data_IF_897732315673
#
_entry.id   IF_897732315673
#
_cell.length_a   1.000
_cell.length_b   1.000
_cell.length_c   1.000
_cell.angle_alpha   90.00
_cell.angle_beta   90.00
_cell.angle_gamma   90.00
#
_symmetry.space_group_name_H-M   'P 1'
#
loop_
_entity.id
_entity.type
_entity.pdbx_description
1 polymer ?
#
# COMPACT_ATOMS: atom_id res chain seq x y z
N UNK A 1 -27.61 -6.22 26.61
CA UNK A 1 -27.74 -6.70 25.47
C UNK A 1 -26.95 -5.77 24.74
N UNK A 2 -27.06 -4.49 24.82
CA UNK A 2 -26.61 -3.89 23.87
C UNK A 2 -24.95 -3.41 23.64
N UNK A 3 -24.70 -3.95 24.51
CA UNK A 3 -23.04 -3.82 24.67
C UNK A 3 -22.32 -4.77 24.18
N UNK A 4 -23.34 -6.11 24.15
CA UNK A 4 -22.80 -7.31 23.57
C UNK A 4 -22.71 -7.34 21.86
N UNK A 5 -23.72 -6.38 21.69
CA UNK A 5 -24.31 -6.41 19.93
C UNK A 5 -23.04 -5.46 19.52
N UNK A 6 -22.96 -3.98 20.34
CA UNK A 6 -21.48 -3.57 20.10
C UNK A 6 -20.27 -3.90 19.68
N UNK A 7 -20.04 -4.62 20.60
CA UNK A 7 -19.03 -5.52 20.14
C UNK A 7 -18.74 -6.43 19.32
N UNK A 8 -19.84 -7.35 18.99
CA UNK A 8 -20.01 -8.21 17.57
C UNK A 8 -19.89 -7.42 16.23
N UNK A 9 -20.71 -6.02 16.24
CA UNK A 9 -20.42 -5.45 15.11
C UNK A 9 -18.76 -4.71 15.11
N UNK A 10 -18.68 -3.98 15.86
CA UNK A 10 -17.06 -4.07 15.53
C UNK A 10 -16.28 -5.05 15.22
N UNK A 11 -16.30 -5.96 15.63
CA UNK A 11 -15.45 -7.33 15.53
C UNK A 11 -15.80 -7.54 13.88
N UNK A 12 -17.07 -8.21 12.91
CA UNK A 12 -17.24 -8.77 12.39
C UNK A 12 -17.05 -7.23 11.08
N UNK A 13 -16.48 -5.76 11.49
CA UNK A 13 -16.19 -4.47 10.50
C UNK A 13 -14.91 -4.67 10.48
N UNK A 14 -13.80 -5.28 11.40
CA UNK A 14 -12.52 -5.54 11.14
C UNK A 14 -12.01 -5.66 9.80
N UNK A 15 -12.53 -7.22 9.12
CA UNK A 15 -11.46 -7.98 8.17
C UNK A 15 -12.06 -6.78 6.87
N UNK A 16 -13.46 -6.21 6.79
CA UNK A 16 -13.99 -5.45 5.65
C UNK A 16 -12.88 -4.31 5.76
N UNK A 17 -13.07 -3.27 6.49
CA UNK A 17 -12.50 -2.42 6.91
C UNK A 17 -10.66 -2.30 6.47
N UNK A 18 -9.95 -3.31 6.69
CA UNK A 18 -9.01 -4.02 6.16
C UNK A 18 -8.90 -3.84 5.08
N UNK A 19 -9.46 -4.92 4.31
CA UNK A 19 -9.73 -4.89 3.18
C UNK A 19 -9.94 -3.86 2.16
N UNK A 20 -10.90 -2.89 2.64
CA UNK A 20 -10.92 -1.39 1.93
C UNK A 20 -9.60 -0.38 2.02
N UNK A 21 -8.39 -0.67 3.26
CA UNK A 21 -7.57 0.23 3.73
C UNK A 21 -6.65 -0.06 2.28
N UNK A 22 -6.43 -1.58 1.70
CA UNK A 22 -5.60 -2.27 1.55
C UNK A 22 -6.02 -1.84 -0.26
N UNK A 23 -7.20 -1.82 -0.34
CA UNK A 23 -7.74 -1.54 -1.98
C UNK A 23 -7.28 -0.24 -2.18
N UNK A 24 -7.14 0.70 -1.39
CA UNK A 24 -7.58 2.27 -1.66
C UNK A 24 -5.67 2.72 -1.20
N UNK A 25 -5.01 1.84 -0.66
CA UNK A 25 -3.73 1.98 -0.71
C UNK A 25 -2.75 1.62 -2.05
N UNK A 26 -3.76 0.46 -2.39
CA UNK A 26 -2.73 0.04 -3.72
C UNK A 26 -3.58 1.08 -4.70
N UNK A 27 -4.97 1.64 -4.72
CA UNK A 27 -5.05 2.80 -5.62
C UNK A 27 -4.18 4.24 -5.80
N UNK A 28 -3.34 4.37 -4.78
CA UNK A 28 -2.38 5.12 -4.21
C UNK A 28 -1.45 4.60 -5.17
N UNK A 29 -1.02 3.68 -4.62
CA UNK A 29 0.67 3.34 -5.23
C UNK A 29 0.05 3.04 -7.06
N UNK A 30 -0.69 2.44 -7.41
CA UNK A 30 -0.69 2.02 -8.76
C UNK A 30 -0.93 3.84 -9.52
N UNK A 31 -1.36 4.62 -9.19
CA UNK A 31 -1.56 5.54 -9.71
C UNK A 31 -0.43 6.52 -9.42
N UNK A 32 0.29 6.49 -8.44
CA UNK A 32 1.71 6.69 -8.86
C UNK A 32 2.67 6.35 -9.27
N UNK A 33 2.40 5.10 -9.39
CA UNK A 33 3.58 3.95 -10.56
C UNK A 33 2.80 4.60 -11.97
N UNK A 34 1.80 4.70 -12.16
CA UNK A 34 1.53 5.07 -13.73
C UNK A 34 2.51 6.52 -14.07
N UNK A 35 1.80 7.30 -12.92
CA UNK A 35 2.81 8.54 -13.05
C UNK A 35 4.37 8.96 -13.15
N UNK A 36 4.96 7.49 -12.51
CA UNK A 36 5.70 7.45 -12.59
C UNK A 36 6.90 6.87 -13.96
N UNK A 37 5.88 6.21 -14.29
CA UNK A 37 6.01 5.49 -15.43
C UNK A 37 6.19 6.74 -16.69
N UNK A 38 5.03 7.43 -16.42
CA UNK A 38 4.76 8.50 -17.74
C UNK A 38 6.08 9.52 -17.87
N UNK A 39 6.52 10.05 -16.54
CA UNK A 39 7.21 11.36 -15.94
C UNK A 39 8.52 10.55 -15.77
N UNK A 40 8.72 9.57 -16.01
CA UNK A 40 10.57 9.26 -15.58
C UNK A 40 11.51 10.10 -15.30
N UNK A 41 11.38 10.82 -16.24
CA UNK A 41 12.73 11.54 -16.87
C UNK A 41 12.73 12.75 -15.88
N UNK A 42 11.57 13.56 -15.64
CA UNK A 42 10.92 14.46 -14.54
C UNK A 42 10.71 14.38 -13.25
N UNK A 43 10.36 12.84 -12.84
CA UNK A 43 9.70 12.34 -11.61
C UNK A 43 10.97 13.01 -10.56
N UNK A 44 11.83 12.79 -10.58
CA UNK A 44 12.94 13.11 -9.31
C UNK A 44 13.53 14.61 -9.38
N UNK A 45 12.83 15.62 -10.09
CA UNK A 45 13.21 16.78 -10.20
C UNK A 45 11.69 17.37 -9.91
N UNK A 46 10.55 17.06 -10.45
CA UNK A 46 9.50 17.44 -9.71
C UNK A 46 9.08 17.29 -8.09
N UNK A 47 9.16 18.51 -7.53
CA UNK A 47 8.40 18.18 -5.87
C UNK A 47 7.18 17.58 -5.79
N UNK A 48 6.63 16.31 -6.00
CA UNK A 48 5.66 15.79 -6.28
C UNK A 48 5.17 15.83 -4.54
N UNK A 49 5.52 16.53 -3.49
CA UNK A 49 4.76 15.97 -1.79
C UNK A 49 3.76 16.37 -1.85
N UNK A 50 3.00 17.68 -2.75
CA UNK A 50 1.82 18.00 -2.68
C UNK A 50 0.90 17.39 -3.29
N UNK A 51 1.23 16.55 -4.17
CA UNK A 51 0.40 15.44 -5.06
C UNK A 51 0.41 14.49 -4.49
N UNK A 52 1.01 14.13 -4.08
CA UNK A 52 0.98 12.21 -3.13
C UNK A 52 0.75 12.75 -1.59
N UNK A 53 0.81 14.09 -0.93
CA UNK A 53 0.13 14.13 0.29
C UNK A 53 -1.26 14.41 -0.07
N UNK A 54 -1.70 15.40 -1.49
CA UNK A 54 -3.05 15.28 -1.70
C UNK A 54 -4.01 13.58 -2.08
N UNK A 55 -3.33 13.12 -2.84
CA UNK A 55 -3.14 11.67 -3.13
C UNK A 55 -3.80 10.55 -1.89
N UNK A 56 -3.02 10.84 -0.88
CA UNK A 56 -3.19 9.93 0.20
C UNK A 56 -4.46 10.17 1.15
N UNK A 57 -4.43 11.45 1.12
CA UNK A 57 -6.32 12.59 1.61
C UNK A 57 -7.05 12.10 0.84
N UNK A 58 -7.19 12.14 -0.39
CA UNK A 58 -8.18 12.12 -0.97
C UNK A 58 -8.20 10.06 -0.57
N UNK A 59 -7.56 9.52 -0.46
CA UNK A 59 -7.74 7.89 -0.38
C UNK A 59 -7.79 7.54 0.71
N UNK A 60 -8.01 8.15 1.72
CA UNK A 60 -8.03 7.95 3.08
C UNK A 60 -9.73 8.60 3.17
N UNK A 61 -10.26 9.41 2.27
CA UNK A 61 -11.93 9.57 2.16
C UNK A 61 -12.66 8.43 2.59
N UNK A 62 -12.60 7.46 1.67
CA UNK A 62 -13.35 6.35 1.16
C UNK A 62 -13.40 5.76 3.50
N UNK A 63 -11.82 5.10 3.91
CA UNK A 63 -11.59 4.63 4.99
C UNK A 63 -12.53 5.48 6.02
N UNK A 64 -12.47 6.92 5.80
CA UNK A 64 -13.13 7.79 6.76
C UNK A 64 -14.63 7.61 6.71
N UNK A 65 -15.10 7.66 5.21
CA UNK A 65 -16.45 7.78 5.13
C UNK A 65 -17.03 6.17 5.70
N UNK A 66 -16.62 4.92 5.38
CA UNK A 66 -16.65 3.80 5.70
C UNK A 66 -16.74 3.68 7.95
N UNK A 67 -16.01 4.27 7.79
CA UNK A 67 -15.83 4.47 9.61
C UNK A 67 -16.92 5.52 10.12
N UNK A 68 -17.40 6.43 9.19
CA UNK A 68 -18.55 7.45 10.04
C UNK A 68 -19.73 6.52 9.37
N UNK A 69 -20.12 6.03 8.71
CA UNK A 69 -21.42 4.72 7.90
C UNK A 69 -21.41 3.90 8.85
N UNK A 70 -19.97 3.04 9.98
CA UNK A 70 -20.29 2.22 10.66
C UNK A 70 -20.47 2.68 12.39
N UNK A 71 -20.15 4.47 12.53
CA UNK A 71 -20.54 4.97 13.61
C UNK A 71 -22.03 5.15 13.72
N UNK A 72 -22.51 6.01 12.20
CA UNK A 72 -23.62 5.77 12.31
C UNK A 72 -24.89 4.83 12.45
N UNK A 73 -24.56 3.44 12.31
CA UNK A 73 -25.05 2.26 11.99
C UNK A 73 -25.16 2.10 13.94
N UNK A 74 -24.19 2.12 14.17
CA UNK A 74 -24.43 1.96 15.79
C UNK A 74 -25.19 3.04 16.43
N UNK A 75 -24.93 4.08 16.00
CA UNK A 75 -25.90 4.92 16.79
C UNK A 75 -27.33 5.04 16.51
N UNK A 76 -27.84 5.02 15.26
CA UNK A 76 -29.66 4.82 14.89
C UNK A 76 -30.17 3.69 14.98
N UNK A 77 -29.11 2.55 15.76
CA UNK A 77 -29.97 1.09 16.18
C UNK A 77 -30.89 0.44 14.52
N UNK A 78 -30.56 1.25 13.19
CA UNK A 78 -31.55 0.75 12.19
C UNK A 78 -30.50 -0.11 11.69
N UNK A 79 -30.45 -1.57 11.19
CA UNK A 79 -30.31 -2.73 11.21
C UNK A 79 -29.89 -2.39 9.47
N UNK A 80 -30.09 -1.73 8.53
CA UNK A 80 -30.61 -1.42 6.85
C UNK A 80 -29.42 -1.60 6.65
N UNK A 81 -27.86 -1.21 6.88
CA UNK A 81 -26.29 -1.23 6.20
C UNK A 81 -25.66 -2.22 6.49
N UNK A 82 -26.53 -3.46 7.39
CA UNK A 82 -25.86 -4.19 8.33
C UNK A 82 -24.64 -5.51 7.73
N UNK A 83 -23.45 -4.84 7.80
CA UNK A 83 -22.13 -5.68 7.65
C UNK A 83 -22.63 -6.52 9.63
N UNK A 84 -23.21 -7.93 9.02
CA UNK A 84 -23.77 -8.57 10.81
C UNK A 84 -23.42 -8.86 11.67
N UNK A 85 -24.37 -8.43 12.34
CA UNK A 85 -24.86 -9.21 13.69
C UNK A 85 -25.92 -9.75 14.68
N UNK A 86 -26.84 -10.01 13.50
CA UNK A 86 -27.89 -11.23 14.18
C UNK A 86 -28.54 -11.59 13.09
N UNK A 87 -28.68 -13.52 13.11
CA UNK A 87 -29.38 -14.44 12.52
C UNK A 87 -29.56 -13.97 10.98
N UNK A 88 -29.00 -15.76 10.42
CA UNK A 88 -29.44 -15.50 8.83
C UNK A 88 -30.84 -15.52 8.72
N UNK A 89 -31.65 -14.81 8.52
CA UNK A 89 -32.84 -15.44 8.21
C UNK A 89 -32.84 -15.11 6.68
N UNK A 90 -33.05 -13.59 6.01
CA UNK A 90 -32.60 -13.57 4.66
C UNK A 90 -31.56 -12.74 3.80
N UNK A 91 -30.50 -13.06 4.69
CA UNK A 91 -28.96 -12.71 3.99
C UNK A 91 -28.75 -12.66 2.72
N UNK A 92 -29.06 -11.57 1.63
CA UNK A 92 -28.67 -11.69 0.73
C UNK A 92 -26.80 -11.91 -0.20
N UNK A 93 -26.49 -13.07 -0.39
CA UNK A 93 -24.81 -13.11 -0.11
C UNK A 93 -23.97 -11.99 -0.82
N UNK A 94 -25.07 -11.16 -1.48
CA UNK A 94 -24.37 -10.22 -2.50
C UNK A 94 -24.19 -8.40 -1.64
N UNK A 95 -24.78 -8.34 -0.59
CA UNK A 95 -24.62 -7.70 0.45
C UNK A 95 -23.65 -7.82 1.38
N UNK A 96 -23.46 -9.18 1.92
CA UNK A 96 -22.82 -9.49 2.69
C UNK A 96 -21.09 -9.70 2.00
N UNK A 97 -20.86 -9.96 0.90
CA UNK A 97 -19.49 -9.83 0.60
C UNK A 97 -19.33 -8.49 -0.22
N UNK A 98 -20.08 -7.46 -0.37
CA UNK A 98 -20.00 -6.36 -1.54
C UNK A 98 -18.46 -5.52 -1.43
N UNK A 99 -18.22 -5.37 -0.24
CA UNK A 99 -16.62 -4.86 -0.35
C UNK A 99 -15.91 -5.60 -0.19
N UNK A 100 -15.17 -7.16 -0.63
CA UNK A 100 -14.86 -7.79 -0.95
C UNK A 100 -14.45 -8.13 -2.24
N UNK A 101 -16.16 -7.82 -3.01
CA UNK A 101 -16.14 -8.31 -4.69
C UNK A 101 -15.97 -6.47 -5.28
N UNK A 102 -16.20 -5.23 -4.25
CA UNK A 102 -15.65 -4.37 -5.04
C UNK A 102 -13.93 -4.29 -4.89
N UNK A 103 -13.39 -4.60 -3.59
CA UNK A 103 -12.25 -5.00 -2.83
C UNK A 103 -11.14 -5.79 -4.26
N UNK A 104 -11.98 -6.60 -5.01
CA UNK A 104 -11.64 -7.99 -5.88
C UNK A 104 -11.24 -6.73 -7.73
N UNK A 105 -11.89 -6.45 -7.57
CA UNK A 105 -12.19 -5.54 -8.77
C UNK A 105 -11.17 -4.52 -8.99
N UNK A 106 -11.25 -4.05 -8.03
CA UNK A 106 -9.88 -2.95 -8.41
C UNK A 106 -8.82 -3.50 -8.20
N UNK A 107 -8.17 -4.79 -7.53
CA UNK A 107 -7.00 -5.32 -7.34
C UNK A 107 -6.96 -6.40 -8.69
N UNK A 108 -8.09 -6.99 -9.49
CA UNK A 108 -7.66 -6.80 -10.83
C UNK A 108 -7.24 -5.93 -11.65
N UNK A 109 -8.08 -4.91 -11.55
CA UNK A 109 -7.58 -3.43 -12.75
C UNK A 109 -5.84 -3.15 -12.18
N UNK A 110 -5.50 -3.35 -11.07
CA UNK A 110 -4.02 -2.90 -10.32
C UNK A 110 -3.05 -4.08 -10.80
N UNK A 111 -3.73 -5.16 -10.97
CA UNK A 111 -2.72 -6.24 -11.58
C UNK A 111 -2.63 -6.10 -12.90
N UNK A 112 -3.64 -5.81 -13.94
CA UNK A 112 -3.45 -5.60 -15.37
C UNK A 112 -2.81 -4.13 -15.79
N UNK A 113 -3.03 -3.31 -14.60
CA UNK A 113 -1.70 -2.05 -15.13
C UNK A 113 -0.65 -2.32 -14.33
N UNK A 114 -0.01 -2.70 -13.33
CA UNK A 114 1.26 -3.29 -13.34
C UNK A 114 1.69 -4.47 -14.75
N UNK A 115 1.23 -5.36 -15.21
CA UNK A 115 1.71 -5.93 -16.00
C UNK A 115 1.91 -5.04 -17.35
N UNK A 116 0.87 -4.31 -17.91
CA UNK A 116 0.93 -2.71 -18.78
C UNK A 116 2.19 -2.03 -18.03
N UNK A 117 2.23 -1.41 -17.10
CA UNK A 117 3.60 -0.61 -16.57
C UNK A 117 4.58 -1.46 -16.99
N UNK A 118 5.10 -2.39 -16.37
CA UNK A 118 5.80 -3.06 -16.18
C UNK A 118 6.65 -3.56 -18.05
N UNK A 119 5.70 -4.08 -18.79
CA UNK A 119 6.06 -4.23 -19.95
C UNK A 119 6.54 -2.76 -20.58
N UNK A 120 6.11 -1.96 -20.42
CA UNK A 120 6.11 -0.51 -20.90
C UNK A 120 7.43 -0.01 -20.29
N UNK A 121 7.40 -0.22 -19.18
CA UNK A 121 9.35 0.30 -18.57
C UNK A 121 10.75 -0.69 -19.10
N UNK A 122 9.79 -1.83 -19.42
CA UNK A 122 10.85 -2.38 -20.38
C UNK A 122 11.16 -2.33 -21.51
N UNK A 123 10.12 -2.16 -22.46
CA UNK A 123 10.49 -1.33 -23.30
C UNK A 123 11.48 -0.20 -23.62
N UNK A 124 11.40 0.61 -22.91
CA UNK A 124 11.64 2.15 -22.37
C UNK A 124 13.09 1.95 -21.87
N UNK A 125 12.80 0.75 -21.13
CA UNK A 125 14.55 0.23 -20.54
C UNK A 125 15.51 0.21 -21.87
N UNK A 126 14.95 -0.73 -22.78
CA UNK A 126 15.39 -1.23 -24.00
C UNK A 126 16.55 0.10 -25.50
N UNK A 127 14.99 0.68 -25.49
CA UNK A 127 14.66 2.26 -26.03
C UNK A 127 15.95 3.76 -25.54
N UNK A 128 15.57 3.31 -24.34
CA UNK A 128 16.61 4.38 -23.84
C UNK A 128 17.93 4.39 -23.62
N UNK A 129 18.56 3.03 -22.91
CA UNK A 129 19.42 2.54 -23.27
C UNK A 129 20.36 2.66 -24.29
N UNK A 130 20.05 2.96 -25.25
CA UNK A 130 20.44 2.54 -26.56
C UNK A 130 20.69 4.06 -27.43
N UNK A 131 19.41 5.46 -26.88
CA UNK A 131 19.44 6.43 -27.55
C UNK A 131 20.14 7.68 -26.29
N UNK A 132 20.08 7.31 -25.30
CA UNK A 132 20.15 7.97 -24.02
C UNK A 132 21.36 7.48 -23.07
N UNK A 133 22.58 7.29 -23.51
CA UNK A 133 23.36 6.16 -22.73
C UNK A 133 23.94 7.06 -21.25
N UNK A 134 24.15 8.66 -21.52
CA UNK A 134 24.66 9.40 -20.14
C UNK A 134 23.81 9.79 -19.45
N UNK A 135 22.24 9.72 -19.52
CA UNK A 135 21.70 10.32 -18.24
C UNK A 135 21.59 9.01 -17.32
N UNK A 136 22.10 9.04 -16.16
CA UNK A 136 21.92 8.06 -14.80
C UNK A 136 20.37 8.30 -14.52
N UNK A 137 20.21 9.44 -13.97
CA UNK A 137 18.86 9.47 -12.93
C UNK A 137 17.58 8.65 -13.91
N UNK A 138 17.63 9.06 -14.79
CA UNK A 138 16.39 8.61 -15.75
C UNK A 138 16.44 6.93 -16.05
N UNK A 139 17.45 6.40 -16.20
CA UNK A 139 18.10 4.84 -15.97
C UNK A 139 17.85 4.73 -14.67
N UNK A 140 18.19 5.40 -13.25
CA UNK A 140 17.86 4.47 -11.72
C UNK A 140 15.99 4.71 -12.32
N UNK A 141 15.46 6.03 -12.44
CA UNK A 141 14.16 5.82 -11.93
C UNK A 141 13.57 4.49 -12.94
N UNK A 142 13.79 4.17 -14.53
CA UNK A 142 12.99 2.85 -15.11
C UNK A 142 13.62 1.71 -14.13
N UNK A 143 14.79 1.55 -13.86
CA UNK A 143 15.04 0.52 -13.33
C UNK A 143 14.39 0.58 -11.68
N UNK A 144 13.73 1.18 -11.28
CA UNK A 144 13.38 1.27 -9.50
C UNK A 144 11.23 0.58 -10.09
N UNK A 145 11.15 1.32 -10.87
CA UNK A 145 10.04 1.42 -11.43
C UNK A 145 9.56 0.19 -11.84
N UNK A 146 10.89 -0.53 -12.66
CA UNK A 146 10.37 -2.16 -12.80
C UNK A 146 10.70 -2.86 -11.82
N UNK A 147 11.55 -2.66 -10.55
CA UNK A 147 11.76 -3.47 -9.42
C UNK A 147 10.63 -3.70 -9.01
N UNK A 148 9.97 -2.23 -8.17
CA UNK A 148 8.80 -1.76 -7.40
C UNK A 148 7.34 -2.31 -8.11
N UNK A 149 7.67 -2.66 -9.26
CA UNK A 149 6.39 -3.32 -9.97
C UNK A 149 6.70 -4.92 -9.61
N UNK A 150 7.23 -5.57 -9.93
CA UNK A 150 7.85 -6.90 -9.66
C UNK A 150 7.69 -7.54 -8.34
N UNK A 151 7.82 -6.71 -7.26
CA UNK A 151 7.80 -6.26 -6.13
C UNK A 151 6.28 -6.06 -5.79
N UNK A 152 5.13 -5.83 -6.29
CA UNK A 152 4.04 -5.50 -6.24
C UNK A 152 2.88 -6.29 -6.67
N UNK A 153 3.55 -7.06 -7.53
CA UNK A 153 2.70 -7.68 -8.19
C UNK A 153 2.30 -9.56 -7.63
N UNK A 154 3.04 -9.79 -7.09
CA UNK A 154 2.94 -10.96 -6.05
C UNK A 154 2.23 -10.81 -4.54
N UNK A 155 2.15 -9.51 -4.21
CA UNK A 155 1.02 -9.27 -3.24
C UNK A 155 -0.12 -8.94 -3.64
N UNK A 156 -0.35 -8.49 -5.50
CA UNK A 156 -1.83 -8.44 -5.38
C UNK A 156 -2.33 -9.73 -5.56
N UNK A 157 -1.61 -10.38 -6.18
CA UNK A 157 -1.83 -12.16 -6.50
C UNK A 157 -2.15 -12.58 -4.58
N UNK A 158 -1.38 -12.50 -3.81
CA UNK A 158 -1.82 -12.90 -2.96
C UNK A 158 -3.05 -12.25 -1.97
N UNK A 159 -3.26 -11.23 -2.42
CA UNK A 159 -4.92 -10.66 -1.93
C UNK A 159 -5.66 -10.54 -2.62
N UNK A 160 -5.84 -10.54 -3.83
CA UNK A 160 -7.09 -11.33 -4.59
C UNK A 160 -7.26 -13.15 -4.45
N UNK A 161 -6.30 -13.89 -3.87
CA UNK A 161 -6.38 -15.28 -3.37
C UNK A 161 -7.09 -14.97 -2.44
N UNK A 162 -6.66 -14.46 -1.21
CA UNK A 162 -7.11 -13.84 0.27
C UNK A 162 -8.93 -13.30 -0.21
N UNK A 163 -8.86 -12.61 -1.06
CA UNK A 163 -10.09 -11.93 -1.18
C UNK A 163 -11.41 -13.12 -1.83
N UNK A 164 -11.10 -13.62 -3.00
CA UNK A 164 -11.87 -14.78 -3.27
C UNK A 164 -12.15 -16.11 -2.37
N UNK A 165 -10.95 -16.29 -1.60
CA UNK A 165 -11.24 -17.41 -0.13
C UNK A 165 -12.53 -16.56 0.12
N UNK A 166 -12.39 -15.47 0.81
CA UNK A 166 -13.25 -14.96 1.66
C UNK A 166 -14.46 -14.57 0.88
N UNK A 167 -14.68 -14.44 -0.40
CA UNK A 167 -16.10 -14.43 -0.97
C UNK A 167 -16.57 -15.62 -1.02
N UNK A 168 -15.81 -17.26 -1.70
CA UNK A 168 -16.16 -18.61 -1.51
C UNK A 168 -16.89 -18.99 -0.20
N UNK A 169 -15.95 -18.94 1.24
CA UNK A 169 -16.43 -19.03 2.31
C UNK A 169 -17.50 -18.76 3.09
N UNK A 170 -17.96 -17.93 2.34
CA UNK A 170 -19.40 -17.10 2.94
C UNK A 170 -20.53 -18.11 2.14
N UNK A 171 -20.16 -18.78 1.01
CA UNK A 171 -21.03 -18.99 -0.04
C UNK A 171 -21.52 -20.79 0.23
N UNK A 172 -20.48 -21.19 1.28
CA UNK A 172 -20.63 -23.09 1.48
C UNK A 172 -21.12 -23.30 2.58
N UNK A 173 -21.76 -22.01 3.81
CA UNK A 173 -21.87 -22.58 5.00
C UNK A 173 -23.34 -22.32 5.51
N UNK A 174 -24.52 -22.73 4.76
CA UNK A 174 -25.94 -22.40 5.07
C UNK A 174 -26.78 -23.41 5.44
N UNK A 175 -26.41 -24.42 5.92
CA UNK A 175 -27.12 -25.79 6.49
C UNK A 175 -26.67 -25.61 8.61
N UNK A 176 -27.45 -25.71 8.96
CA UNK A 176 -27.96 -25.47 10.54
C UNK A 176 -26.50 -25.95 11.39
N UNK A 177 -26.02 -27.05 11.25
CA UNK A 177 -24.80 -27.31 11.97
C UNK A 177 -23.46 -27.21 11.29
N UNK A 178 -23.50 -25.93 10.77
CA UNK A 178 -22.60 -25.12 9.97
C UNK A 178 -22.23 -23.56 10.39
N UNK A 179 -23.12 -23.67 11.86
CA UNK A 179 -23.68 -22.07 12.57
C UNK A 179 -22.41 -21.76 13.30
N UNK A 180 -21.62 -22.60 14.04
CA UNK A 180 -20.20 -22.41 14.97
C UNK A 180 -18.95 -22.63 13.66
N UNK A 181 -19.21 -23.40 12.41
CA UNK A 181 -17.91 -23.33 11.57
C UNK A 181 -18.34 -21.65 11.08
N UNK A 182 -19.15 -21.07 10.74
CA UNK A 182 -19.50 -19.95 10.03
C UNK A 182 -18.59 -18.84 11.29
N UNK A 183 -19.08 -18.86 12.26
CA UNK A 183 -18.63 -18.33 13.51
C UNK A 183 -17.01 -18.40 13.13
N UNK A 184 -16.10 -19.89 13.27
CA UNK A 184 -14.62 -19.70 13.36
C UNK A 184 -14.09 -19.30 12.17
N UNK A 185 -14.98 -19.51 10.59
CA UNK A 185 -14.15 -18.61 9.46
C UNK A 185 -13.87 -17.02 10.07
N UNK A 186 -14.81 -16.66 10.15
CA UNK A 186 -15.09 -14.99 10.48
C UNK A 186 -13.98 -14.60 11.68
N UNK A 187 -13.70 -15.54 12.76
CA UNK A 187 -12.39 -15.04 13.78
C UNK A 187 -11.18 -15.58 12.31
N UNK A 188 -11.12 -16.20 11.57
CA UNK A 188 -10.04 -16.70 11.18
C UNK A 188 -9.77 -15.28 9.74
N UNK A 189 -10.59 -14.83 9.27
CA UNK A 189 -10.73 -13.53 8.66
C UNK A 189 -10.19 -12.53 9.45
N UNK A 190 -10.97 -12.32 10.74
CA UNK A 190 -10.33 -11.01 11.23
C UNK A 190 -8.98 -11.29 12.01
N UNK A 191 -7.91 -12.43 11.72
CA UNK A 191 -6.57 -12.98 12.28
C UNK A 191 -6.32 -12.25 10.67
N UNK A 192 -6.29 -13.06 9.94
CA UNK A 192 -5.66 -12.94 8.66
C UNK A 192 -5.29 -12.01 7.63
N UNK A 193 -6.49 -11.25 7.95
CA UNK A 193 -6.57 -9.86 7.15
C UNK A 193 -5.67 -8.54 7.96
N UNK A 194 -5.53 -8.27 9.50
CA UNK A 194 -4.55 -8.04 10.23
C UNK A 194 -3.15 -8.61 9.67
N UNK A 195 -2.89 -10.30 10.02
CA UNK A 195 -1.66 -10.73 9.41
C UNK A 195 -0.87 -10.14 8.47
N UNK A 196 -1.66 -10.47 7.14
CA UNK A 196 -1.84 -9.80 5.86
C UNK A 196 -0.63 -8.46 6.10
N UNK A 197 -1.77 -7.28 6.63
CA UNK A 197 -1.28 -5.68 6.18
C UNK A 197 0.04 -6.01 6.97
N UNK A 198 0.46 -6.72 7.63
CA UNK A 198 1.48 -6.66 8.41
C UNK A 198 2.85 -6.81 8.09
N UNK A 199 2.76 -8.90 7.87
CA UNK A 199 3.66 -9.46 6.85
C UNK A 199 3.93 -9.27 5.85
N UNK A 200 3.61 -8.09 5.08
CA UNK A 200 3.26 -7.81 3.60
C UNK A 200 4.43 -6.10 3.54
N UNK A 201 4.20 -5.38 4.47
CA UNK A 201 5.40 -4.42 4.64
C UNK A 201 6.53 -4.41 5.13
N UNK A 202 6.75 -5.73 5.98
CA UNK A 202 8.11 -5.80 6.38
C UNK A 202 8.73 -6.84 5.34
N UNK A 203 7.90 -7.93 4.50
CA UNK A 203 8.63 -8.54 3.47
C UNK A 203 8.81 -7.35 2.37
N UNK A 204 7.87 -6.31 1.77
CA UNK A 204 8.50 -5.43 1.35
C UNK A 204 10.17 -4.61 1.57
N UNK A 205 10.17 -4.26 2.94
CA UNK A 205 11.30 -3.98 3.89
C UNK A 205 12.32 -4.56 3.97
N UNK A 206 12.46 -6.01 3.97
CA UNK A 206 13.32 -6.68 3.85
C UNK A 206 14.06 -7.20 2.10
N UNK A 207 12.70 -6.67 1.08
CA UNK A 207 13.58 -7.18 -0.03
C UNK A 207 14.11 -5.82 -0.96
N UNK A 208 14.13 -4.25 -0.24
CA UNK A 208 14.72 -3.15 -0.79
C UNK A 208 15.35 -3.08 0.57
N UNK A 209 16.74 -3.03 -0.21
CA UNK A 209 18.15 -2.83 0.81
C UNK A 209 18.17 -1.14 1.02
N UNK A 210 17.70 0.01 0.86
CA UNK A 210 17.33 1.33 1.21
C UNK A 210 16.36 1.36 2.44
N UNK A 211 15.59 0.26 1.83
CA UNK A 211 14.69 0.55 3.62
C UNK A 211 14.45 -0.73 4.84
N UNK A 212 15.29 -1.79 4.35
CA UNK A 212 16.04 -2.40 5.47
C UNK A 212 16.97 -2.44 6.20
N UNK A 213 18.21 -1.55 5.76
CA UNK A 213 19.25 -0.32 6.12
C UNK A 213 18.91 0.55 6.86
N UNK A 214 17.78 1.58 6.80
CA UNK A 214 17.40 2.27 7.55
C UNK A 214 16.58 2.03 8.55
N UNK A 215 15.49 1.06 8.36
CA UNK A 215 14.57 -0.13 9.42
C UNK A 215 15.68 -0.17 10.78
N UNK A 216 16.44 -1.39 9.78
CA UNK A 216 17.92 -1.91 10.57
C UNK A 216 17.78 -0.67 11.63
N UNK A 217 18.76 0.06 11.15
CA UNK A 217 19.56 1.58 11.93
C UNK A 217 18.13 1.87 12.99
N UNK A 218 16.97 2.38 12.61
CA UNK A 218 15.65 2.72 13.75
C UNK A 218 15.53 1.95 14.63
N UNK A 219 15.68 0.35 14.13
CA UNK A 219 15.53 -0.80 15.15
C UNK A 219 16.41 -0.72 16.28
N UNK A 220 17.72 -0.38 15.80
CA UNK A 220 19.06 -0.42 16.25
C UNK A 220 18.74 0.77 17.37
N UNK A 221 18.55 1.90 17.12
CA UNK A 221 18.00 2.91 18.28
C UNK A 221 17.26 2.99 19.14
N UNK A 222 16.45 2.01 19.17
CA UNK A 222 14.89 2.38 19.25
C UNK A 222 15.73 0.75 20.27
N UNK A 223 16.20 -0.10 19.99
CA UNK A 223 16.39 -1.40 21.40
C UNK A 223 17.69 -1.10 21.57
N UNK A 224 18.96 -0.58 20.95
CA UNK A 224 20.11 -0.40 21.56
C UNK A 224 20.49 1.30 21.54
N UNK A 225 19.85 1.68 22.47
CA UNK A 225 20.30 3.16 22.03
C UNK A 225 21.43 3.99 22.73
N UNK A 226 22.36 2.95 23.41
CA UNK A 226 23.30 3.09 23.73
C UNK A 226 24.75 2.25 23.20
N UNK A 227 24.55 1.44 22.08
CA UNK A 227 25.55 0.86 21.41
C UNK A 227 26.74 1.87 20.80
N UNK A 228 27.81 1.27 20.29
CA UNK A 228 28.84 2.40 19.85
C UNK A 228 28.70 2.70 18.23
N UNK A 229 27.77 1.53 17.63
CA UNK A 229 26.84 1.51 16.27
C UNK A 229 26.67 2.63 15.88
N UNK A 230 25.33 2.74 16.70
CA UNK A 230 24.42 3.98 16.95
C UNK A 230 25.08 5.27 17.06
N UNK A 231 25.89 5.76 18.01
CA UNK A 231 26.36 7.10 17.74
C UNK A 231 27.43 6.83 16.45
N UNK A 232 28.10 5.71 15.81
CA UNK A 232 29.10 5.88 14.68
C UNK A 232 27.73 6.32 13.88
N UNK A 233 27.00 5.82 13.41
CA UNK A 233 25.77 6.01 12.40
C UNK A 233 25.36 6.96 12.70
N UNK A 234 25.32 7.50 13.51
CA UNK A 234 24.20 9.08 13.48
C UNK A 234 25.31 9.86 13.10
N UNK A 235 26.89 9.65 13.87
CA UNK A 235 27.66 10.73 13.16
C UNK A 235 27.90 10.42 11.19
N UNK A 236 28.20 9.60 10.58
CA UNK A 236 28.63 8.98 9.73
C UNK A 236 26.93 9.56 8.62
N UNK A 237 25.98 9.28 9.15
CA UNK A 237 24.74 9.87 8.95
C UNK A 237 24.55 11.44 8.49
N UNK A 238 25.09 12.38 9.77
CA UNK A 238 25.14 13.87 9.45
C UNK A 238 26.60 14.17 8.59
N UNK A 239 27.93 13.25 8.70
CA UNK A 239 28.44 13.44 7.71
C UNK A 239 28.36 13.32 6.13
N UNK A 240 27.71 12.38 6.21
CA UNK A 240 26.96 11.89 4.69
C UNK A 240 25.96 12.95 4.16
N UNK A 241 25.00 13.46 4.94
CA UNK A 241 24.32 14.78 4.59
C UNK A 241 25.32 16.10 4.65
N UNK A 242 26.20 16.22 5.12
CA UNK A 242 26.88 17.72 4.47
C UNK A 242 27.95 17.46 3.72
N UNK A 243 28.39 16.27 2.96
CA UNK A 243 28.90 15.92 2.14
C UNK A 243 28.06 15.85 0.87
N UNK A 244 26.43 15.52 0.94
CA UNK A 244 25.67 15.40 -0.07
C UNK A 244 25.03 17.16 -0.55
N UNK A 245 24.75 17.46 0.84
CA UNK A 245 24.68 19.18 0.74
C UNK A 245 25.72 19.82 -0.15
N UNK A 246 27.14 19.73 0.37
CA UNK A 246 28.02 20.14 -0.23
C UNK A 246 28.54 19.77 -1.81
N UNK A 247 28.41 18.52 -1.93
CA UNK A 247 28.13 18.42 -3.46
C UNK A 247 26.75 18.57 -4.66
N UNK A 248 25.79 18.92 -3.71
CA UNK A 248 24.82 19.17 -4.46
C UNK A 248 25.42 21.10 -4.86
N UNK A 249 26.01 21.89 -3.54
CA UNK A 249 26.18 22.82 -3.97
C UNK A 249 27.04 23.08 -5.05
N UNK A 250 28.11 22.16 -5.07
CA UNK A 250 29.17 22.56 -6.14
C UNK A 250 28.49 22.04 -7.62
N UNK A 251 27.06 20.72 -7.68
CA UNK A 251 26.63 21.10 -8.82
C UNK A 251 26.00 22.32 -9.66
N UNK A 252 25.07 22.68 -8.25
CA UNK A 252 24.27 23.88 -8.50
C UNK A 252 25.39 25.36 -9.12
N UNK A 253 26.49 25.48 -8.66
CA UNK A 253 27.45 26.44 -9.21
C UNK A 253 28.03 26.13 -10.63
N UNK A 254 28.14 24.70 -10.75
CA UNK A 254 28.73 24.51 -11.78
C UNK A 254 27.58 24.75 -13.13
N UNK A 255 26.46 24.41 -12.96
CA UNK A 255 25.35 24.63 -14.21
C UNK A 255 25.09 26.04 -13.77
N UNK A 256 25.25 27.07 -13.21
CA UNK A 256 25.71 28.34 -13.41
C UNK A 256 26.23 29.27 -13.53
N UNK A 257 27.50 28.47 -13.57
CA UNK A 257 28.61 28.64 -14.83
C UNK A 257 28.30 28.25 -16.35
N UNK A 258 28.06 27.24 -16.17
CA UNK A 258 27.18 27.23 -17.70
C UNK A 258 26.37 27.74 -18.49
N UNK A 259 25.57 28.26 -17.63
CA UNK A 259 23.67 28.39 -18.38
C UNK A 259 24.64 30.27 -18.58
N UNK A 260 25.81 30.98 -17.81
CA UNK A 260 26.30 32.16 -17.94
C UNK A 260 27.25 32.03 -19.43
N UNK A 261 27.89 30.67 -19.39
CA UNK A 261 28.57 30.78 -20.83
C UNK A 261 28.14 30.36 -22.08
N UNK A 262 26.58 30.77 -21.83
CA UNK A 262 25.49 30.09 -23.15
C UNK A 262 24.59 31.91 -23.26
N UNK A 263 24.78 32.95 -22.98
CA UNK A 263 24.62 34.07 -23.36
C UNK A 263 25.93 34.95 -23.74
#
# INVERSE_FOLDING_TARGET
DNERVAECYLRDSISPAIATAIAMSGLCIATERFYATLNFAVYEYQEMSYVVSTACVVTLLPIVFYVIGFLVSLCTGKVELTFSCAKPIDGDYIKENIVYIIAAFFDIIFLALYILLYFENKNRQVEYIRDHYDSFSSRFQINENIKSTRLLFPFNIAFLFLLTLTIFTTETFSDDRLLQSNRATKEMRNLIYPLFAIIFPLSYIYQCPIFYSKARTVAAEMFFPHSEEVKKSRRLSALLSEKQRAHFDVLIASWEEDAMKMQ
#
